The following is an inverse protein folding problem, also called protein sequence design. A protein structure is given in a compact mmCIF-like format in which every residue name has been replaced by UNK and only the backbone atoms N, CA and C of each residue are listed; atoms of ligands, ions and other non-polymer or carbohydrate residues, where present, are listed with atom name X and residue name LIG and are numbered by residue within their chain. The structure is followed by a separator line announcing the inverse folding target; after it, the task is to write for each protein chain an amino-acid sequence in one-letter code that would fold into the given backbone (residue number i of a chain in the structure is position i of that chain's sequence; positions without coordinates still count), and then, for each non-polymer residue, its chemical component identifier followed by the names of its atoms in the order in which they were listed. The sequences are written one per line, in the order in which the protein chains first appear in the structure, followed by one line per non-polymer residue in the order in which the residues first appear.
data_IF_307504814958
#
_entry.id   IF_307504814958
#
_cell.length_a   1.000
_cell.length_b   1.000
_cell.length_c   1.000
_cell.angle_alpha   90.00
_cell.angle_beta   90.00
_cell.angle_gamma   90.00
#
_symmetry.space_group_name_H-M   'P 1'
#
loop_
_entity.id
_entity.type
_entity.pdbx_description
1 polymer ?
#
# COMPACT_ATOMS: atom_id res chain seq x y z
N UNK A 1 -3.74 17.81 -28.63
CA UNK A 1 -4.29 16.97 -27.55
C UNK A 1 -5.62 17.55 -27.05
N UNK A 2 -6.79 17.30 -28.12
CA UNK A 2 -7.89 17.40 -27.99
C UNK A 2 -9.18 16.75 -28.76
N UNK A 3 -8.55 15.52 -29.98
CA UNK A 3 -8.90 14.60 -30.41
C UNK A 3 -9.34 13.28 -29.47
N UNK A 4 -8.51 12.65 -28.78
CA UNK A 4 -8.26 11.89 -28.22
C UNK A 4 -9.70 11.99 -26.83
N UNK A 5 -9.65 13.08 -26.34
CA UNK A 5 -10.41 13.13 -25.42
C UNK A 5 -12.36 13.29 -25.79
N UNK A 6 -12.46 13.43 -26.48
CA UNK A 6 -13.79 13.36 -27.47
C UNK A 6 -13.87 12.20 -27.60
N UNK A 7 -13.24 11.16 -28.13
CA UNK A 7 -13.62 9.66 -28.54
C UNK A 7 -14.09 9.26 -27.13
N UNK A 8 -13.12 9.68 -26.31
CA UNK A 8 -13.01 8.54 -24.78
C UNK A 8 -14.40 9.52 -24.20
N UNK A 9 -15.24 10.38 -24.59
CA UNK A 9 -16.19 11.08 -23.86
C UNK A 9 -17.67 10.45 -24.81
N UNK A 10 -17.95 10.10 -26.02
CA UNK A 10 -18.26 9.17 -26.90
C UNK A 10 -18.41 7.69 -26.45
N UNK A 11 -17.37 7.23 -26.91
CA UNK A 11 -17.43 5.96 -26.14
C UNK A 11 -17.79 5.90 -24.83
N UNK A 12 -17.74 6.43 -23.88
CA UNK A 12 -18.63 6.52 -22.15
C UNK A 12 -19.62 6.68 -22.28
N UNK A 13 -20.35 7.68 -23.14
CA UNK A 13 -21.81 8.03 -22.79
C UNK A 13 -22.43 6.74 -23.62
N UNK A 14 -21.71 5.90 -24.60
CA UNK A 14 -22.40 5.25 -25.12
C UNK A 14 -22.26 3.57 -23.79
N UNK A 15 -21.44 3.29 -23.29
CA UNK A 15 -21.16 2.40 -22.33
C UNK A 15 -21.98 2.66 -20.99
N UNK A 16 -22.15 3.86 -20.26
CA UNK A 16 -22.62 4.23 -19.20
C UNK A 16 -23.91 3.60 -18.87
N UNK A 17 -24.75 3.36 -20.10
CA UNK A 17 -26.10 2.91 -19.58
C UNK A 17 -26.07 1.52 -19.53
N UNK A 18 -24.62 0.62 -19.58
CA UNK A 18 -24.73 -0.81 -18.98
C UNK A 18 -23.64 -0.61 -18.01
N UNK A 19 -23.35 0.57 -17.08
CA UNK A 19 -22.53 0.72 -16.09
C UNK A 19 -21.15 0.32 -16.13
N UNK A 20 -21.09 0.63 -17.30
CA UNK A 20 -19.39 0.10 -17.73
C UNK A 20 -18.59 2.06 -17.82
N UNK A 21 -17.13 1.74 -17.47
CA UNK A 21 -16.57 2.86 -18.15
C UNK A 21 -14.96 2.46 -18.40
N UNK A 22 -14.79 2.78 -19.87
CA UNK A 22 -13.55 2.91 -20.13
C UNK A 22 -12.36 4.04 -19.45
N UNK A 23 -11.46 3.79 -19.09
CA UNK A 23 -10.56 4.28 -18.46
C UNK A 23 -9.27 4.13 -18.98
N UNK A 24 -8.20 4.89 -19.09
CA UNK A 24 -7.01 5.29 -19.47
C UNK A 24 -6.53 4.45 -18.53
N UNK A 25 -5.86 2.78 -18.72
CA UNK A 25 -4.81 1.90 -17.56
C UNK A 25 -3.52 2.69 -18.10
N UNK A 26 -2.40 3.22 -16.97
CA UNK A 26 -1.11 3.95 -17.12
C UNK A 26 -0.62 2.83 -17.24
N UNK A 27 0.78 2.86 -17.83
CA UNK A 27 1.91 1.46 -17.59
C UNK A 27 1.71 0.77 -16.22
N UNK A 28 1.94 0.05 -15.75
CA UNK A 28 1.75 -1.02 -14.60
C UNK A 28 3.16 -0.19 -14.13
N UNK A 29 3.00 -0.02 -12.57
CA UNK A 29 4.72 0.65 -12.08
C UNK A 29 5.70 -0.66 -12.41
N UNK A 30 6.87 -0.31 -12.63
CA UNK A 30 8.44 -1.07 -13.26
C UNK A 30 8.87 -0.74 -12.34
N UNK A 31 10.20 -1.27 -12.20
CA UNK A 31 11.53 -1.04 -11.66
C UNK A 31 12.64 -1.07 -12.30
N UNK A 32 13.18 -0.67 -13.25
CA UNK A 32 13.88 -0.98 -14.43
C UNK A 32 13.28 -1.57 -15.74
N UNK A 33 11.86 -1.54 -16.18
CA UNK A 33 11.32 -1.33 -17.20
C UNK A 33 10.60 -3.18 -16.92
N UNK A 34 10.48 -4.06 -15.86
CA UNK A 34 9.40 -5.15 -15.13
C UNK A 34 8.81 -4.69 -14.42
N UNK A 35 7.65 -5.39 -14.33
CA UNK A 35 6.56 -5.25 -13.74
C UNK A 35 7.05 -5.48 -11.91
N UNK A 36 6.87 -4.96 -10.78
CA UNK A 36 7.25 -4.82 -9.88
C UNK A 36 6.50 -6.35 -9.37
N UNK A 37 7.66 -7.23 -8.68
CA UNK A 37 7.66 -8.24 -7.89
C UNK A 37 7.72 -7.99 -6.46
N UNK A 38 7.13 -8.68 -5.50
CA UNK A 38 7.45 -8.40 -4.22
C UNK A 38 8.83 -8.58 -3.80
N UNK A 39 9.56 -9.83 -4.31
CA UNK A 39 11.18 -9.89 -4.08
C UNK A 39 12.04 -8.89 -4.37
N UNK A 40 11.47 -8.08 -5.77
CA UNK A 40 12.01 -7.10 -6.48
C UNK A 40 12.01 -6.05 -5.47
N UNK A 41 11.12 -5.67 -5.19
CA UNK A 41 10.29 -4.60 -3.96
C UNK A 41 11.56 -4.58 -2.82
N UNK A 42 12.01 -5.63 -2.30
CA UNK A 42 12.07 -6.13 -0.95
C UNK A 42 13.94 -5.93 -1.45
N UNK A 43 14.08 -6.42 -2.43
CA UNK A 43 15.59 -6.26 -2.77
C UNK A 43 16.40 -4.88 -2.83
N UNK A 44 15.43 -3.87 -3.53
CA UNK A 44 15.35 -2.17 -3.53
C UNK A 44 14.93 -1.48 -2.47
N UNK A 45 14.18 -1.66 -1.79
CA UNK A 45 14.17 -1.32 -0.81
C UNK A 45 15.58 -1.81 0.64
N UNK A 46 15.61 -2.86 0.56
CA UNK A 46 17.29 -2.94 1.45
C UNK A 46 18.83 -2.75 0.82
N UNK A 47 18.19 -2.34 -0.46
CA UNK A 47 19.51 -1.42 -0.91
C UNK A 47 19.70 -0.25 -0.79
N UNK A 48 18.59 0.32 -0.16
CA UNK A 48 18.24 1.56 -0.02
C UNK A 48 17.97 1.75 1.48
N UNK A 49 18.55 0.66 2.05
CA UNK A 49 18.24 0.43 3.82
C UNK A 49 16.85 1.13 4.06
N UNK A 50 15.65 0.91 3.50
CA UNK A 50 14.44 1.39 3.91
C UNK A 50 13.40 -0.07 3.94
N UNK A 51 12.48 0.24 4.50
CA UNK A 51 11.44 -0.40 4.20
C UNK A 51 10.78 -1.32 2.70
N UNK A 52 9.94 -2.55 2.79
CA UNK A 52 9.22 -3.08 1.68
C UNK A 52 8.33 -1.48 1.57
N UNK A 53 8.00 -1.07 2.23
CA UNK A 53 6.44 -0.01 2.48
C UNK A 53 7.15 1.25 2.49
N UNK A 54 8.07 1.93 2.86
CA UNK A 54 8.99 3.03 2.60
C UNK A 54 9.12 3.27 0.70
N UNK A 55 10.00 2.27 0.48
CA UNK A 55 10.16 2.08 -0.61
C UNK A 55 8.85 2.46 -1.51
N UNK A 56 7.74 1.29 -1.59
CA UNK A 56 6.59 1.68 -2.72
C UNK A 56 6.07 3.10 -2.42
N UNK A 57 5.76 3.48 -0.71
CA UNK A 57 5.27 4.83 -0.97
C UNK A 57 6.05 5.67 -1.34
N UNK A 58 7.78 5.84 -1.50
CA UNK A 58 8.21 6.87 -2.44
C UNK A 58 8.21 6.59 -3.95
N UNK A 59 8.11 5.68 -4.55
CA UNK A 59 7.91 5.18 -5.59
C UNK A 59 6.78 5.35 -6.02
N UNK A 60 5.61 5.81 -4.94
CA UNK A 60 4.03 6.32 -6.10
C UNK A 60 4.34 7.40 -5.59
N UNK A 61 5.22 8.51 -5.33
CA UNK A 61 5.05 9.69 -4.76
C UNK A 61 4.36 10.46 -3.81
N UNK A 62 4.07 9.38 -2.42
CA UNK A 62 3.29 9.44 -1.54
C UNK A 62 4.00 9.48 -0.68
N UNK A 63 5.14 9.69 -0.33
CA UNK A 63 5.65 10.06 1.20
C UNK A 63 4.82 11.00 2.29
N UNK A 64 5.14 9.79 3.10
CA UNK A 64 4.50 10.35 4.65
C UNK A 64 2.96 10.61 4.57
N UNK A 65 2.17 9.90 3.52
CA UNK A 65 0.68 9.18 3.67
C UNK A 65 -0.13 8.69 4.56
N UNK A 66 0.73 7.58 4.80
CA UNK A 66 0.90 6.35 5.84
C UNK A 66 0.86 6.85 7.06
N UNK A 67 1.86 7.74 7.19
CA UNK A 67 1.77 8.52 8.61
C UNK A 67 0.36 9.38 8.85
N UNK A 68 0.20 9.69 8.34
CA UNK A 68 -0.96 11.07 7.73
C UNK A 68 -2.34 10.45 8.39
N UNK A 69 -2.07 8.61 7.69
CA UNK A 69 -3.70 8.38 7.83
C UNK A 69 -3.27 7.66 9.22
N UNK A 70 -2.30 7.23 9.88
CA UNK A 70 -2.05 6.77 11.07
C UNK A 70 -3.06 7.76 12.17
N UNK A 71 -2.11 9.14 11.97
CA UNK A 71 -2.12 10.50 12.57
C UNK A 71 -3.92 10.49 12.84
N UNK A 72 -4.62 10.16 11.78
CA UNK A 72 -6.27 10.32 11.67
C UNK A 72 -6.91 9.08 12.51
N UNK A 73 -6.48 7.96 11.94
CA UNK A 73 -6.61 6.77 13.21
C UNK A 73 -6.87 7.08 14.31
N UNK A 74 -5.71 7.85 14.96
CA UNK A 74 -5.33 8.12 16.39
C UNK A 74 -6.23 9.17 16.80
N UNK A 75 -6.32 10.27 16.01
CA UNK A 75 -7.35 11.52 16.21
C UNK A 75 -8.54 10.75 16.48
N UNK A 76 -8.98 9.43 15.91
CA UNK A 76 -10.38 9.30 16.12
C UNK A 76 -10.36 8.19 17.11
N UNK A 77 -9.22 7.92 17.99
CA UNK A 77 -9.13 6.68 19.12
C UNK A 77 -8.88 5.25 18.61
N UNK A 78 -8.93 5.22 17.57
CA UNK A 78 -8.66 3.90 16.69
C UNK A 78 -7.15 3.34 17.50
N UNK A 79 -6.43 4.08 17.56
CA UNK A 79 -4.95 3.71 18.46
C UNK A 79 -4.58 4.39 19.49
N UNK A 80 -5.52 4.24 20.27
CA UNK A 80 -5.74 4.87 21.53
C UNK A 80 -4.61 4.25 22.33
N UNK A 81 -4.00 4.62 23.66
CA UNK A 81 -3.19 4.31 24.37
C UNK A 81 -4.03 2.64 25.44
N UNK A 82 -5.09 2.38 25.15
CA UNK A 82 -5.63 1.08 25.65
C UNK A 82 -5.48 -0.10 24.65
N UNK A 83 -5.02 0.26 23.53
CA UNK A 83 -4.86 -0.54 21.99
C UNK A 83 -3.73 -1.46 22.65
N UNK A 84 -3.77 -2.88 22.81
CA UNK A 84 -2.88 -3.88 23.32
C UNK A 84 -2.37 -4.97 22.17
N UNK A 85 -3.33 -4.91 21.17
CA UNK A 85 -3.26 -5.97 20.08
C UNK A 85 -4.21 -5.41 18.80
N UNK A 86 -3.11 -5.78 17.69
CA UNK A 86 -3.91 -4.71 16.64
C UNK A 86 -3.48 -6.36 15.66
N UNK A 87 -5.00 -6.81 14.58
CA UNK A 87 -4.98 -7.41 13.57
C UNK A 87 -5.17 -6.42 12.66
N UNK A 88 -3.77 -6.86 11.14
CA UNK A 88 -4.16 -6.55 10.00
C UNK A 88 -4.02 -7.37 8.92
N UNK A 89 -5.42 -7.87 7.91
CA UNK A 89 -5.85 -8.62 7.42
C UNK A 89 -5.50 -7.61 5.46
N UNK A 90 -4.11 -8.86 5.06
CA UNK A 90 -3.94 -8.46 4.09
C UNK A 90 -2.72 -6.83 4.35
N UNK A 91 -1.48 -7.03 5.20
CA UNK A 91 -0.93 -5.93 5.35
C UNK A 91 -0.22 -5.18 4.38
N UNK A 92 -0.18 -6.21 3.02
CA UNK A 92 1.02 -6.05 1.62
C UNK A 92 2.33 -6.00 1.90
N UNK A 93 2.95 -4.41 1.65
CA UNK A 93 4.43 -4.58 2.05
C UNK A 93 4.61 -4.21 3.68
N UNK A 94 3.66 -4.49 4.32
CA UNK A 94 3.87 -4.19 6.02
C UNK A 94 4.06 -2.53 5.93
N UNK A 95 3.43 -1.64 4.87
CA UNK A 95 3.88 -0.21 4.99
C UNK A 95 3.18 0.08 6.94
N UNK A 96 1.92 -0.37 6.90
CA UNK A 96 1.54 0.66 8.17
C UNK A 96 1.99 -0.13 9.44
N UNK A 97 2.14 -1.24 9.57
CA UNK A 97 3.40 -2.09 10.76
C UNK A 97 3.97 -1.00 11.37
N UNK A 98 5.00 -0.98 10.42
CA UNK A 98 5.59 0.19 11.48
C UNK A 98 5.08 1.27 12.04
N UNK A 99 4.49 2.28 11.27
CA UNK A 99 3.51 3.63 11.86
C UNK A 99 2.58 2.87 13.06
N UNK A 100 1.75 2.38 13.03
CA UNK A 100 0.96 1.96 13.98
C UNK A 100 1.90 1.24 15.07
N UNK A 101 3.02 0.58 15.20
CA UNK A 101 3.67 -0.19 16.28
C UNK A 101 3.96 1.29 16.95
N UNK A 102 4.60 2.60 16.21
CA UNK A 102 5.40 3.67 16.19
C UNK A 102 4.08 4.51 17.45
N UNK A 103 2.62 4.10 17.33
CA UNK A 103 2.07 5.01 17.41
C UNK A 103 0.95 4.64 18.48
N UNK A 104 1.23 3.01 18.85
CA UNK A 104 0.15 2.78 19.99
C UNK A 104 1.33 1.45 20.84
N UNK A 105 0.73 0.98 22.03
CA UNK A 105 1.43 0.60 22.93
C UNK A 105 1.48 -0.93 22.28
N UNK A 106 1.38 -1.22 21.23
CA UNK A 106 1.01 -2.61 20.53
C UNK A 106 2.22 -3.47 21.51
N UNK A 107 1.34 -4.64 22.03
CA UNK A 107 1.92 -6.16 22.57
C UNK A 107 1.37 -7.20 21.95
N UNK A 108 1.13 -6.91 21.04
CA UNK A 108 0.50 -8.47 20.28
C UNK A 108 -0.26 -8.16 19.05
N UNK A 109 1.09 -8.23 17.52
CA UNK A 109 0.60 -7.84 16.23
C UNK A 109 0.33 -9.41 15.41
N UNK A 110 -0.92 -9.11 14.79
CA UNK A 110 -1.68 -10.40 14.12
C UNK A 110 -1.65 -10.49 12.82
N UNK A 111 -0.90 -10.66 12.14
CA UNK A 111 -0.72 -10.55 10.49
C UNK A 111 -1.45 -11.79 9.52
N UNK A 112 -2.56 -11.45 9.04
CA UNK A 112 -3.55 -12.68 7.88
C UNK A 112 -3.55 -11.73 6.81
N UNK A 113 -2.32 -13.09 6.42
CA UNK A 113 -1.35 -12.76 5.18
C UNK A 113 -1.76 -14.40 4.29
N UNK A 114 -2.35 -14.45 3.18
CA UNK A 114 -2.67 -15.67 2.13
C UNK A 114 -1.02 -15.78 1.48
N UNK A 115 0.00 -15.04 1.38
CA UNK A 115 1.09 -15.42 0.58
C UNK A 115 2.16 -15.80 1.44
N UNK A 116 2.65 -17.03 1.69
CA UNK A 116 3.56 -17.09 2.58
C UNK A 116 4.73 -16.35 2.51
N UNK A 117 5.35 -16.47 1.58
CA UNK A 117 6.64 -15.90 1.50
C UNK A 117 6.63 -14.55 1.92
N UNK A 118 5.37 -13.93 2.13
CA UNK A 118 5.24 -12.34 2.09
C UNK A 118 4.64 -12.43 3.61
N UNK A 119 4.32 -13.11 4.19
CA UNK A 119 3.79 -13.49 5.81
C UNK A 119 5.17 -13.04 6.22
N UNK A 120 6.02 -14.90 5.90
CA UNK A 120 7.35 -14.81 7.07
C UNK A 120 8.13 -13.59 6.63
N UNK A 121 8.22 -12.78 5.54
CA UNK A 121 8.91 -11.35 5.30
C UNK A 121 8.26 -10.33 6.58
N UNK A 122 7.07 -10.24 6.87
CA UNK A 122 6.93 -9.79 7.55
C UNK A 122 7.09 -9.81 8.81
N UNK A 123 7.00 -10.82 9.56
CA UNK A 123 7.11 -11.39 10.39
C UNK A 123 8.52 -11.12 10.61
N UNK A 124 9.69 -11.43 10.11
CA UNK A 124 11.11 -10.95 10.11
C UNK A 124 11.21 -9.76 10.09
N UNK A 125 10.75 -9.10 9.10
CA UNK A 125 10.78 -7.67 9.58
C UNK A 125 10.06 -6.68 10.66
N UNK A 126 9.48 -7.12 11.21
CA UNK A 126 8.65 -6.93 12.49
C UNK A 126 8.89 -7.29 13.26
N UNK A 127 9.54 -8.32 13.17
CA UNK A 127 9.17 -9.11 15.10
C UNK A 127 8.40 -9.88 15.62
N UNK A 128 6.95 -9.84 14.32
CA UNK A 128 5.96 -9.86 14.65
C UNK A 128 5.07 -11.73 14.39
#
# INVERSE_FOLDING_TARGET
MRVLSLLERTVNGILEPLGVRVVRRGPPPTIGGRRLSDEAVIAQARRQGISAGEFIENLFGKKGRAEAIIQRMRDKGALSKKVSTVCEIGPGSGLYIKHVMNHAPVKRYEIYEIVPSRGEHLAREFSV
#
